data_IF_097748280552
#
_entry.id   IF_097748280552
#
_cell.length_a   1.000
_cell.length_b   1.000
_cell.length_c   1.000
_cell.angle_alpha   90.00
_cell.angle_beta   90.00
_cell.angle_gamma   90.00
#
_symmetry.space_group_name_H-M   'P 1'
#
loop_
_entity.id
_entity.type
_entity.pdbx_description
1 polymer ?
#
# COMPACT_ATOMS: atom_id res chain seq x y z
N UNK A 1 -4.34 13.06 -15.18
CA UNK A 1 -3.97 12.77 -13.99
C UNK A 1 -3.67 11.20 -13.23
N UNK A 2 -2.22 10.87 -13.51
CA UNK A 2 -2.12 9.42 -12.96
C UNK A 2 -2.65 9.36 -11.52
N UNK A 3 -3.24 8.54 -10.89
CA UNK A 3 -3.14 8.48 -9.17
C UNK A 3 -2.89 7.40 -8.92
N UNK A 4 -2.60 6.89 -7.93
CA UNK A 4 -1.76 5.77 -7.20
C UNK A 4 -2.64 5.12 -5.96
N UNK A 5 -2.06 4.11 -5.74
CA UNK A 5 -3.19 3.88 -4.54
C UNK A 5 -2.07 2.81 -3.97
N UNK A 6 -1.42 2.76 -2.54
CA UNK A 6 -0.63 1.92 -2.10
C UNK A 6 -1.20 0.68 -1.50
N UNK A 7 -1.18 -0.44 -1.78
CA UNK A 7 -1.47 -1.87 -1.72
C UNK A 7 -0.29 -2.22 -0.79
N UNK A 8 -0.93 -2.73 0.60
CA UNK A 8 -0.01 -3.74 1.28
C UNK A 8 -0.63 -5.09 2.02
N UNK A 9 -0.18 -6.10 1.93
CA UNK A 9 -0.26 -7.68 2.70
C UNK A 9 0.33 -7.71 3.81
N UNK A 10 -0.20 -8.01 4.75
CA UNK A 10 0.40 -7.70 6.21
C UNK A 10 -0.12 -9.04 6.80
N UNK A 11 0.51 -10.11 7.33
CA UNK A 11 0.18 -11.17 8.10
C UNK A 11 0.70 -10.86 9.53
N UNK A 12 -0.61 -11.42 10.47
CA UNK A 12 -0.32 -11.52 11.91
C UNK A 12 -0.50 -13.17 12.13
N UNK A 13 0.60 -13.65 11.89
CA UNK A 13 0.30 -15.28 12.85
C UNK A 13 0.18 -15.78 11.50
N UNK A 14 -1.40 -16.38 11.72
CA UNK A 14 -1.65 -16.95 10.46
C UNK A 14 -3.02 -16.79 9.33
N UNK A 15 -3.14 -15.32 10.11
CA UNK A 15 -4.02 -14.90 9.34
C UNK A 15 -3.56 -13.15 8.62
N UNK A 16 -3.70 -13.66 7.33
CA UNK A 16 -3.13 -12.38 6.64
C UNK A 16 -4.43 -11.88 6.13
N UNK A 17 -4.34 -10.25 5.43
CA UNK A 17 -4.54 -9.55 4.95
C UNK A 17 -4.40 -8.44 4.48
N UNK A 18 -5.22 -7.70 3.75
CA UNK A 18 -4.41 -6.50 2.69
C UNK A 18 -5.17 -5.19 3.42
N UNK A 19 -4.51 -4.60 2.85
CA UNK A 19 -4.69 -2.67 3.37
C UNK A 19 -4.07 -2.00 2.08
N UNK A 20 -5.23 -1.00 1.81
CA UNK A 20 -4.95 -0.32 0.82
C UNK A 20 -4.79 1.49 1.55
N UNK A 21 -4.05 2.51 1.12
CA UNK A 21 -4.54 3.34 1.41
C UNK A 21 -5.96 4.07 0.97
N UNK A 22 -6.52 5.09 1.66
CA UNK A 22 -7.95 5.59 1.43
C UNK A 22 -7.66 6.78 0.90
N UNK A 23 -6.74 7.82 0.48
CA UNK A 23 -6.31 8.78 -0.22
C UNK A 23 -5.69 8.25 -1.68
N UNK A 24 -5.57 8.58 -2.83
CA UNK A 24 -5.22 9.00 -3.50
C UNK A 24 -3.64 9.34 -3.77
N UNK A 25 -2.86 8.91 -4.35
CA UNK A 25 -1.25 8.96 -4.00
C UNK A 25 -0.87 9.65 -5.41
N UNK A 26 0.39 10.53 -5.55
CA UNK A 26 1.38 10.87 -6.61
C UNK A 26 1.62 9.73 -7.15
N UNK A 27 2.39 9.50 -8.15
CA UNK A 27 3.73 8.72 -8.25
C UNK A 27 5.02 8.84 -6.87
N UNK A 28 4.92 10.15 -6.88
CA UNK A 28 6.05 10.32 -6.06
C UNK A 28 5.54 9.89 -4.34
N UNK A 29 4.52 10.41 -4.02
CA UNK A 29 4.17 10.32 -2.99
C UNK A 29 3.90 8.44 -2.30
N UNK A 30 3.55 7.53 -3.11
CA UNK A 30 3.22 6.04 -3.33
C UNK A 30 4.67 6.01 -3.23
N UNK A 31 5.77 6.16 -4.20
CA UNK A 31 7.23 5.38 -3.06
C UNK A 31 7.82 5.91 -2.47
N UNK A 32 7.39 6.79 -2.12
CA UNK A 32 7.93 7.34 -0.46
C UNK A 32 6.93 6.50 0.26
N UNK A 33 5.39 6.65 -0.24
CA UNK A 33 4.79 5.53 1.40
C UNK A 33 5.61 4.03 1.29
N UNK A 34 5.63 3.53 0.29
CA UNK A 34 6.45 2.17 -0.25
C UNK A 34 7.69 2.08 0.75
N UNK A 35 8.81 3.19 0.60
CA UNK A 35 9.86 3.34 1.29
C UNK A 35 9.66 3.15 2.73
N UNK A 36 8.65 4.06 3.54
CA UNK A 36 8.40 4.12 5.27
C UNK A 36 8.15 2.53 5.57
N UNK A 37 7.29 2.49 4.67
CA UNK A 37 6.42 1.10 5.01
C UNK A 37 7.41 0.34 5.10
N UNK A 38 8.22 -0.01 3.92
CA UNK A 38 9.50 -1.04 4.06
C UNK A 38 10.30 -0.51 5.56
N UNK A 39 10.37 0.49 5.50
CA UNK A 39 11.42 0.73 7.09
C UNK A 39 10.70 0.63 7.78
N UNK A 40 9.55 0.80 8.22
CA UNK A 40 8.68 0.52 9.72
C UNK A 40 9.18 -0.74 10.07
N UNK A 41 9.77 -1.04 11.44
CA UNK A 41 9.90 -1.64 12.59
C UNK A 41 8.38 -1.99 12.73
N UNK A 42 7.72 -3.31 12.53
CA UNK A 42 6.48 -4.13 13.01
C UNK A 42 6.88 -4.34 14.27
N UNK A 43 6.00 -5.27 15.08
CA UNK A 43 5.77 -6.01 15.71
C UNK A 43 6.03 -7.60 14.91
N UNK A 44 6.98 -8.69 16.40
CA UNK A 44 7.54 -9.79 15.74
C UNK A 44 6.40 -10.90 14.72
N UNK A 45 5.19 -10.58 15.73
CA UNK A 45 4.12 -11.23 15.09
C UNK A 45 3.75 -10.83 13.75
N UNK A 46 4.02 -9.68 13.35
CA UNK A 46 3.54 -8.69 12.41
C UNK A 46 4.44 -9.04 11.23
N UNK A 47 4.17 -9.85 9.88
CA UNK A 47 4.91 -10.06 8.86
C UNK A 47 4.42 -9.83 7.55
N UNK A 48 5.32 -8.67 7.18
CA UNK A 48 5.13 -7.77 5.80
C UNK A 48 5.32 -9.00 4.60
N UNK A 49 4.02 -8.95 4.08
CA UNK A 49 4.15 -10.17 2.86
C UNK A 49 4.35 -9.47 1.77
N UNK A 50 3.99 -8.36 1.10
CA UNK A 50 3.76 -7.86 -0.18
C UNK A 50 3.57 -6.04 0.32
N UNK A 51 4.49 -5.24 -0.69
CA UNK A 51 3.71 -4.31 -0.89
C UNK A 51 4.15 -3.44 -1.80
N UNK A 52 3.16 -2.46 -3.16
CA UNK A 52 3.19 -1.85 -4.02
C UNK A 52 2.31 -1.16 -4.61
N UNK A 53 2.98 -0.03 -5.28
CA UNK A 53 2.16 1.22 -6.09
C UNK A 53 1.12 0.33 -6.77
N UNK A 54 -0.06 0.54 -6.94
CA UNK A 54 -0.92 0.33 -7.78
C UNK A 54 -1.41 1.48 -8.69
N UNK A 55 -1.03 1.66 -10.14
CA UNK A 55 -1.78 2.79 -10.93
C UNK A 55 -3.18 2.66 -11.09
N UNK A 56 -4.20 4.36 -10.48
CA UNK A 56 -5.67 3.38 -10.45
C UNK A 56 -5.69 4.74 -11.47
N UNK A 57 -6.75 4.43 -12.08
CA UNK A 57 -7.26 5.35 -13.19
C UNK A 57 -8.81 5.20 -12.98
N UNK A 58 -9.42 6.47 -12.50
CA UNK A 58 -10.67 6.00 -11.71
C UNK A 58 -11.36 6.64 -13.26
N UNK A 59 -12.08 6.07 -13.57
CA UNK A 59 -12.87 6.71 -14.82
C UNK A 59 -14.51 6.80 -14.74
N UNK A 60 -14.59 8.25 -15.22
CA UNK A 60 -15.84 8.65 -14.50
C UNK A 60 -16.44 8.49 -15.65
N UNK A 61 -17.64 7.42 -15.36
CA UNK A 61 -18.64 7.33 -16.35
C UNK A 61 -19.97 8.01 -15.85
N UNK A 62 -20.12 8.61 -16.85
CA UNK A 62 -21.30 10.10 -16.91
C UNK A 62 -22.32 9.44 -17.14
#
# INVERSE_FOLDING_TARGET
MNTFVFVSIICIGQTCGFMTSTDYLTEKECQEYKKDFKETKFKPEVTLAASQCMKFKPEVKV
#
